data_IF_235511422086
#
_entry.id   IF_235511422086
#
_cell.length_a   1.000
_cell.length_b   1.000
_cell.length_c   1.000
_cell.angle_alpha   90.00
_cell.angle_beta   90.00
_cell.angle_gamma   90.00
#
_symmetry.space_group_name_H-M   'P 1'
#
loop_
_entity.id
_entity.type
_entity.pdbx_description
1 polymer ?
#
# COMPACT_ATOMS: atom_id res chain seq x y z
N UNK A 1 4.99 -13.21 -9.14
CA UNK A 1 6.36 -12.46 -9.01
C UNK A 1 6.26 -11.02 -8.91
N UNK A 2 7.31 -10.50 -8.61
CA UNK A 2 7.78 -9.20 -8.61
C UNK A 2 9.03 -8.75 -9.44
N UNK A 3 9.49 -8.14 -9.92
CA UNK A 3 10.71 -7.68 -10.74
C UNK A 3 10.96 -6.15 -10.66
N UNK A 4 12.47 -6.08 -10.50
CA UNK A 4 13.30 -4.55 -10.41
C UNK A 4 14.17 -5.23 -11.77
N UNK A 5 14.13 -4.51 -13.11
CA UNK A 5 14.90 -4.35 -13.93
C UNK A 5 16.30 -3.52 -13.49
N UNK A 6 17.36 -3.44 -14.39
CA UNK A 6 18.28 -2.62 -14.38
C UNK A 6 18.73 -2.33 -15.82
N UNK A 7 19.27 -1.17 -15.56
CA UNK A 7 19.80 -0.10 -17.16
C UNK A 7 20.45 -1.23 -17.87
N UNK A 8 21.61 -2.32 -17.25
CA UNK A 8 22.15 -3.42 -17.76
C UNK A 8 21.89 -4.41 -18.19
N UNK A 9 20.54 -4.48 -17.81
CA UNK A 9 19.33 -5.45 -18.34
C UNK A 9 19.34 -6.41 -17.31
N UNK A 10 19.92 -6.63 -16.68
CA UNK A 10 20.12 -7.47 -15.23
C UNK A 10 18.57 -7.03 -14.37
N UNK A 11 17.95 -8.20 -13.64
CA UNK A 11 17.30 -7.42 -12.50
C UNK A 11 17.07 -8.45 -10.86
N UNK A 12 16.45 -7.60 -10.15
CA UNK A 12 16.52 -8.43 -8.96
C UNK A 12 14.54 -8.94 -9.27
N UNK A 13 14.89 -10.33 -8.92
CA UNK A 13 13.74 -11.30 -9.02
C UNK A 13 13.12 -11.73 -7.66
N UNK A 14 11.82 -11.42 -7.19
CA UNK A 14 11.41 -12.04 -5.97
C UNK A 14 10.18 -12.68 -6.66
N UNK A 15 10.44 -14.11 -6.29
CA UNK A 15 9.38 -15.04 -6.42
C UNK A 15 8.44 -15.59 -5.18
N UNK A 16 7.74 -16.43 -5.15
CA UNK A 16 7.14 -17.30 -4.48
C UNK A 16 8.04 -17.74 -3.24
N UNK A 17 8.61 -18.57 -3.68
CA UNK A 17 9.45 -19.77 -2.58
C UNK A 17 10.61 -18.38 -2.50
N UNK A 18 10.69 -18.39 -1.38
CA UNK A 18 12.55 -18.13 -0.48
C UNK A 18 13.65 -18.31 -0.99
N UNK A 19 13.42 -19.88 -1.51
CA UNK A 19 14.71 -20.44 -1.95
C UNK A 19 14.80 -20.41 -3.74
N UNK A 20 13.65 -20.49 -4.14
CA UNK A 20 13.97 -19.28 -5.33
C UNK A 20 14.42 -18.15 -5.94
N UNK A 21 13.65 -17.26 -4.80
CA UNK A 21 14.50 -15.53 -4.68
C UNK A 21 15.96 -15.92 -4.19
N UNK A 22 16.33 -16.52 -3.27
CA UNK A 22 17.99 -16.44 -3.31
C UNK A 22 18.62 -17.09 -4.02
N UNK A 23 18.43 -18.21 -4.48
CA UNK A 23 18.66 -18.86 -5.92
C UNK A 23 19.08 -17.55 -7.09
N UNK A 24 17.96 -16.90 -7.44
CA UNK A 24 17.96 -15.85 -8.55
C UNK A 24 19.00 -14.67 -7.49
N UNK A 25 19.38 -14.58 -6.34
CA UNK A 25 20.09 -13.37 -5.64
C UNK A 25 21.65 -13.72 -5.96
N UNK A 26 21.97 -14.74 -6.00
CA UNK A 26 23.37 -14.86 -6.54
C UNK A 26 24.09 -14.86 -5.05
N UNK A 27 24.52 -14.14 -4.83
CA UNK A 27 26.15 -13.93 -3.80
C UNK A 27 25.34 -13.15 -2.09
N UNK A 28 23.72 -12.43 -2.64
CA UNK A 28 22.89 -12.39 -1.83
C UNK A 28 22.08 -13.30 -0.61
N UNK A 29 21.90 -14.55 -1.87
CA UNK A 29 20.93 -15.78 -1.28
C UNK A 29 21.10 -16.35 -0.31
N UNK A 30 22.19 -16.53 0.70
CA UNK A 30 22.26 -16.75 2.04
C UNK A 30 21.50 -15.88 2.74
N UNK A 31 21.98 -14.52 2.17
CA UNK A 31 21.53 -12.93 2.96
C UNK A 31 19.71 -13.38 3.29
N UNK A 32 19.29 -13.28 2.05
CA UNK A 32 17.97 -13.36 1.65
C UNK A 32 16.83 -14.32 2.01
N UNK A 33 17.33 -15.81 3.05
CA UNK A 33 17.35 -17.02 3.47
C UNK A 33 16.95 -16.36 4.68
N UNK A 34 18.42 -15.95 5.15
CA UNK A 34 18.73 -15.82 6.86
C UNK A 34 17.64 -14.31 6.95
N UNK A 35 17.41 -13.50 6.56
CA UNK A 35 16.28 -12.37 6.92
C UNK A 35 15.21 -13.14 6.40
N UNK A 36 14.46 -13.79 5.44
CA UNK A 36 12.89 -13.64 5.42
C UNK A 36 12.58 -14.89 5.56
N UNK A 37 13.34 -15.99 5.61
CA UNK A 37 12.92 -17.21 5.61
C UNK A 37 12.15 -17.54 6.79
N UNK A 38 12.44 -17.49 8.08
CA UNK A 38 12.01 -17.15 9.44
C UNK A 38 11.03 -16.31 9.74
N UNK A 39 10.63 -15.30 8.57
CA UNK A 39 9.85 -14.15 8.57
C UNK A 39 8.18 -14.92 8.29
N UNK A 40 8.54 -15.60 6.81
CA UNK A 40 7.41 -16.43 6.04
C UNK A 40 7.42 -17.30 6.86
N UNK A 41 7.57 -18.12 7.62
CA UNK A 41 7.78 -19.51 7.87
C UNK A 41 6.94 -19.21 9.40
N UNK A 42 6.37 -17.80 9.46
CA UNK A 42 5.66 -17.57 10.70
C UNK A 42 4.71 -16.18 10.37
N UNK A 43 4.61 -16.10 9.18
CA UNK A 43 3.85 -15.26 8.75
C UNK A 43 2.65 -14.94 10.19
N UNK A 44 1.97 -15.97 9.60
CA UNK A 44 0.91 -16.00 10.72
C UNK A 44 0.63 -15.90 11.91
N UNK A 45 2.21 -15.79 12.98
CA UNK A 45 2.10 -14.97 13.72
C UNK A 45 2.61 -13.57 14.16
N UNK A 46 3.04 -13.05 12.96
CA UNK A 46 3.42 -11.92 12.71
C UNK A 46 2.77 -10.71 12.69
N UNK A 47 1.35 -11.50 11.53
CA UNK A 47 0.52 -10.82 11.37
C UNK A 47 -0.22 -10.80 12.39
N UNK A 48 -0.66 -11.66 13.21
CA UNK A 48 -1.85 -11.60 14.52
C UNK A 48 -1.18 -10.82 15.36
N UNK A 49 0.11 -10.35 15.45
CA UNK A 49 0.29 -9.13 16.26
C UNK A 49 0.95 -7.81 15.30
N UNK A 50 1.07 -8.27 14.15
CA UNK A 50 1.60 -6.65 13.67
C UNK A 50 0.01 -5.64 12.96
N UNK A 51 -0.50 -6.64 12.99
CA UNK A 51 -2.19 -6.25 12.62
C UNK A 51 -2.63 -5.62 13.49
N UNK A 52 -2.27 -5.36 14.71
CA UNK A 52 -2.87 -5.21 15.96
C UNK A 52 -2.41 -3.48 16.87
N UNK A 53 -3.09 -2.67 17.17
CA UNK A 53 -2.55 -1.62 17.77
C UNK A 53 -1.55 -1.70 18.80
N UNK A 54 -0.30 -1.08 18.32
CA UNK A 54 1.06 -1.18 19.07
C UNK A 54 1.32 -0.98 20.39
N UNK A 55 0.21 -0.39 21.01
CA UNK A 55 0.03 -0.21 22.45
C UNK A 55 -1.02 -1.83 22.95
N UNK A 56 -1.27 -2.92 22.34
CA UNK A 56 -1.26 -4.27 22.68
C UNK A 56 -0.27 -5.02 23.61
N UNK A 57 -0.69 -6.30 24.05
CA UNK A 57 0.12 -6.93 24.52
C UNK A 57 0.57 -8.17 23.08
N UNK A 58 1.79 -8.33 22.62
CA UNK A 58 1.78 -9.44 21.30
C UNK A 58 1.83 -10.74 21.95
N UNK A 59 0.72 -11.63 21.05
CA UNK A 59 0.65 -12.59 21.60
C UNK A 59 2.18 -13.70 21.53
N UNK A 60 2.58 -13.36 20.12
CA UNK A 60 4.05 -14.09 19.60
C UNK A 60 5.13 -13.07 19.75
N UNK A 61 5.98 -12.60 21.07
CA UNK A 61 6.84 -11.62 21.59
C UNK A 61 7.57 -11.80 20.38
N UNK A 62 8.53 -13.09 20.30
CA UNK A 62 9.87 -13.54 20.01
C UNK A 62 10.14 -12.84 18.30
N UNK A 63 8.60 -13.12 17.68
CA UNK A 63 8.40 -13.27 16.32
C UNK A 63 8.40 -11.91 15.96
N UNK A 64 7.72 -11.15 16.52
CA UNK A 64 7.48 -9.34 16.78
C UNK A 64 8.82 -8.85 17.19
N UNK A 65 9.15 -9.12 18.33
CA UNK A 65 11.30 -8.71 18.12
C UNK A 65 12.09 -8.94 17.08
N UNK A 66 11.58 -10.25 16.83
CA UNK A 66 12.85 -10.73 15.29
C UNK A 66 12.31 -9.62 13.97
N UNK A 67 11.54 -9.02 13.86
CA UNK A 67 10.57 -8.15 12.93
C UNK A 67 11.05 -6.86 13.04
N UNK A 68 11.08 -6.15 14.23
CA UNK A 68 10.89 -5.42 14.64
C UNK A 68 12.17 -4.78 14.54
N UNK A 69 13.46 -5.70 14.88
CA UNK A 69 14.87 -5.60 14.86
C UNK A 69 14.89 -5.03 13.76
N UNK A 70 14.59 -5.40 12.45
CA UNK A 70 15.04 -4.86 11.00
C UNK A 70 13.75 -3.86 10.64
N UNK A 71 12.54 -4.10 11.15
CA UNK A 71 11.76 -3.13 11.04
C UNK A 71 11.82 -1.61 11.28
N UNK A 72 12.87 -1.56 12.55
CA UNK A 72 13.52 -0.20 12.82
C UNK A 72 13.98 0.96 12.62
N UNK A 73 14.73 0.20 11.28
CA UNK A 73 15.68 0.78 10.56
C UNK A 73 15.45 1.73 9.14
N UNK A 74 16.12 2.17 8.38
CA UNK A 74 15.88 3.02 7.41
C UNK A 74 15.96 2.14 6.75
N UNK A 75 15.14 1.89 5.18
CA UNK A 75 15.32 1.24 4.27
C UNK A 75 17.01 1.67 3.84
N UNK A 76 17.18 2.66 3.49
CA UNK A 76 18.61 2.67 2.84
C UNK A 76 19.41 2.26 3.84
N UNK A 77 19.06 2.08 4.99
CA UNK A 77 20.37 1.34 6.02
C UNK A 77 20.29 -0.29 5.86
N UNK A 78 18.85 -0.82 5.97
CA UNK A 78 18.71 -1.73 5.53
C UNK A 78 19.56 -2.72 4.18
N UNK A 79 19.22 -1.40 3.16
CA UNK A 79 19.92 -2.09 2.02
C UNK A 79 21.61 -2.05 1.77
N UNK A 80 22.21 -1.55 2.86
CA UNK A 80 23.89 -2.03 3.28
C UNK A 80 24.16 -3.48 3.09
N UNK A 81 22.79 -4.21 3.74
CA UNK A 81 22.81 -5.57 4.45
C UNK A 81 23.05 -6.16 2.67
N UNK A 82 22.84 -5.91 1.84
CA UNK A 82 22.96 -6.20 0.28
C UNK A 82 23.84 -6.14 -0.47
N UNK A 83 24.75 -6.89 -1.26
CA UNK A 83 26.13 -7.25 -2.11
C UNK A 83 25.94 -6.39 -3.20
N UNK A 84 24.61 -7.25 -3.87
CA UNK A 84 24.47 -6.71 -5.61
C UNK A 84 23.39 -5.79 -5.52
N UNK A 85 23.90 -5.11 -6.58
CA UNK A 85 22.57 -3.62 -7.18
C UNK A 85 21.08 -4.53 -7.28
N UNK A 86 21.44 -5.68 -7.85
CA UNK A 86 19.53 -6.53 -8.42
C UNK A 86 19.02 -6.16 -7.13
N UNK A 87 19.60 -6.91 -5.40
CA UNK A 87 19.17 -7.08 -4.29
C UNK A 87 19.21 -5.94 -3.62
N UNK A 88 19.69 -4.65 -3.75
CA UNK A 88 19.81 -3.51 -3.35
C UNK A 88 18.16 -2.72 -4.07
N UNK A 89 18.66 -3.02 -5.54
CA UNK A 89 17.13 -2.30 -6.25
C UNK A 89 15.84 -2.75 -6.15
N UNK A 90 15.90 -4.31 -5.93
CA UNK A 90 14.29 -5.18 -5.52
C UNK A 90 14.18 -4.52 -3.90
N UNK A 91 15.00 -4.76 -3.19
CA UNK A 91 15.11 -3.94 -1.87
C UNK A 91 14.24 -2.56 -1.95
N UNK A 92 14.67 -1.83 -2.77
CA UNK A 92 14.80 -0.27 -2.89
C UNK A 92 13.03 0.00 -3.03
N UNK A 93 12.36 -0.74 -4.17
CA UNK A 93 11.69 -1.23 -4.73
C UNK A 93 10.43 -1.43 -4.44
N UNK A 94 10.42 -2.31 -3.26
CA UNK A 94 9.88 -3.12 -2.51
C UNK A 94 9.54 -1.92 -1.23
N UNK A 95 10.39 -1.38 -0.88
CA UNK A 95 10.44 -0.30 0.51
C UNK A 95 10.00 1.29 -0.01
N UNK A 96 9.84 1.17 -1.40
CA UNK A 96 9.28 2.45 -1.86
C UNK A 96 7.62 2.31 -1.66
N UNK A 97 7.03 1.01 -1.30
CA UNK A 97 5.72 1.24 -1.14
C UNK A 97 5.56 1.73 0.16
N UNK A 98 6.27 2.41 0.86
CA UNK A 98 6.22 3.31 2.06
C UNK A 98 5.33 4.61 1.99
N UNK A 99 5.83 4.90 0.46
CA UNK A 99 5.51 6.40 -0.06
C UNK A 99 5.74 7.52 0.42
N UNK A 100 7.04 7.35 1.19
CA UNK A 100 7.89 8.15 1.97
C UNK A 100 9.41 8.01 1.66
N UNK A 101 10.06 8.86 2.26
CA UNK A 101 11.36 8.98 1.94
C UNK A 101 11.78 8.06 2.91
N UNK A 102 12.92 7.19 2.32
CA UNK A 102 12.93 5.89 2.80
C UNK A 102 14.30 6.13 3.94
N UNK A 103 15.07 6.90 4.34
CA UNK A 103 16.37 7.73 4.68
C UNK A 103 15.57 7.44 6.21
N UNK A 104 14.35 7.61 6.64
CA UNK A 104 13.81 7.47 7.70
C UNK A 104 13.97 5.88 8.66
N UNK A 105 13.80 6.37 9.98
CA UNK A 105 13.49 5.00 10.74
C UNK A 105 11.92 4.36 10.59
N UNK A 106 12.01 3.16 10.56
CA UNK A 106 10.42 2.20 10.26
C UNK A 106 10.16 2.42 9.23
N UNK A 107 11.24 2.60 7.69
CA UNK A 107 10.56 2.57 6.62
C UNK A 107 10.66 1.56 6.41
N UNK A 108 12.08 0.95 6.72
CA UNK A 108 11.97 -0.93 6.40
C UNK A 108 10.46 -1.80 6.69
N UNK A 109 9.87 -1.39 7.63
CA UNK A 109 8.93 -2.38 7.90
C UNK A 109 7.38 -2.56 6.83
N UNK A 110 7.46 -1.64 6.13
CA UNK A 110 6.52 -1.94 4.97
C UNK A 110 7.13 -2.77 4.10
N UNK A 111 8.31 -3.04 3.60
CA UNK A 111 9.34 -3.44 2.85
C UNK A 111 8.92 -5.17 3.15
N UNK A 112 9.40 -5.29 4.43
CA UNK A 112 10.01 -6.28 5.18
C UNK A 112 8.00 -7.30 5.33
N UNK A 113 7.41 -6.57 5.44
CA UNK A 113 6.09 -6.99 5.57
C UNK A 113 5.52 -7.67 4.46
N UNK A 114 6.04 -6.76 2.91
CA UNK A 114 5.54 -7.11 1.85
C UNK A 114 6.31 -8.31 1.53
N UNK A 115 7.52 -8.39 1.28
CA UNK A 115 8.44 -9.51 1.14
C UNK A 115 8.04 -10.71 1.82
N UNK A 116 7.66 -10.54 3.18
CA UNK A 116 7.08 -11.78 3.88
C UNK A 116 6.14 -12.56 3.49
N UNK A 117 4.73 -11.50 3.20
CA UNK A 117 3.64 -11.70 3.26
C UNK A 117 3.80 -12.69 1.54
N UNK A 118 4.95 -11.60 0.56
CA UNK A 118 4.69 -12.39 -0.51
C UNK A 118 5.20 -13.74 -0.74
N UNK A 119 6.46 -14.23 -0.01
CA UNK A 119 7.02 -15.89 0.17
C UNK A 119 5.60 -16.04 1.00
N UNK A 120 4.81 -15.77 2.14
CA UNK A 120 3.96 -16.87 2.73
C UNK A 120 2.93 -17.17 1.99
N UNK A 121 2.32 -16.34 0.99
CA UNK A 121 0.78 -16.37 0.29
C UNK A 121 1.25 -16.35 -0.99
N UNK A 122 2.42 -15.63 -1.51
CA UNK A 122 2.65 -15.23 -3.00
C UNK A 122 2.19 -14.02 -3.14
N UNK A 123 2.59 -13.19 -4.28
CA UNK A 123 2.05 -11.98 -4.85
C UNK A 123 0.47 -12.15 -6.02
N UNK A 124 -0.32 -12.66 -5.29
CA UNK A 124 -1.35 -12.85 -5.94
C UNK A 124 -2.38 -11.08 -6.44
N UNK A 125 -3.03 -11.53 -7.52
CA UNK A 125 -4.32 -10.76 -7.66
C UNK A 125 -5.52 -11.56 -7.90
N UNK A 126 -6.43 -10.48 -8.32
CA UNK A 126 -8.42 -11.17 -7.33
C UNK A 126 -8.60 -11.58 -8.95
N UNK A 127 -9.17 -12.81 -9.16
CA UNK A 127 -9.41 -13.17 -10.39
C UNK A 127 -11.29 -12.70 -11.04
N UNK A 128 -10.63 -11.73 -12.73
CA UNK A 128 -11.48 -11.13 -12.96
C UNK A 128 -11.28 -9.36 -12.22
N UNK A 129 -10.82 -9.23 -11.65
CA UNK A 129 -10.09 -7.75 -10.58
C UNK A 129 -9.99 -7.51 -9.58
N UNK A 130 -10.05 -6.41 -9.03
CA UNK A 130 -10.00 -6.10 -7.70
C UNK A 130 -11.82 -5.69 -7.08
N UNK A 131 -12.47 -5.24 -8.22
CA UNK A 131 -14.11 -5.82 -7.50
C UNK A 131 -14.90 -6.68 -7.35
N UNK A 132 -14.05 -7.98 -7.53
CA UNK A 132 -14.40 -9.28 -6.81
C UNK A 132 -14.18 -9.17 -5.50
N UNK A 133 -13.29 -8.28 -4.90
CA UNK A 133 -13.30 -8.35 -3.33
C UNK A 133 -14.16 -7.72 -2.85
N UNK A 134 -14.53 -6.86 -3.26
CA UNK A 134 -15.33 -6.06 -2.95
C UNK A 134 -17.10 -6.42 -3.11
N UNK A 135 -17.30 -7.18 -4.22
CA UNK A 135 -18.60 -7.94 -4.32
C UNK A 135 -18.43 -9.10 -3.83
N UNK A 136 -17.83 -9.48 -3.16
CA UNK A 136 -17.72 -10.69 -2.17
C UNK A 136 -17.68 -10.39 -0.89
N UNK A 137 -17.48 -8.87 -0.38
CA UNK A 137 -17.71 -8.46 0.77
C UNK A 137 -19.31 -7.90 0.87
N UNK A 138 -19.79 -7.30 -0.37
CA UNK A 138 -21.09 -7.12 -0.42
C UNK A 138 -22.07 -8.12 -0.38
N UNK A 139 -21.62 -9.07 -0.87
CA UNK A 139 -22.48 -10.59 -0.49
C UNK A 139 -22.65 -10.40 0.40
N UNK A 140 -21.30 -10.93 1.33
CA UNK A 140 -21.68 -10.97 2.74
C UNK A 140 -22.67 -10.62 3.86
N UNK A 141 -22.27 -9.32 3.60
CA UNK A 141 -23.21 -8.56 4.13
C UNK A 141 -24.72 -8.68 4.16
N UNK A 142 -24.96 -8.84 2.55
CA UNK A 142 -26.14 -9.24 2.06
C UNK A 142 -26.93 -10.14 2.91
N UNK A 143 -26.01 -11.52 2.25
CA UNK A 143 -26.25 -12.85 3.37
C UNK A 143 -26.27 -12.43 5.00
N UNK A 144 -26.27 -11.80 5.40
CA UNK A 144 -26.29 -11.52 7.09
C UNK A 144 -27.37 -10.62 7.22
N UNK A 145 -28.10 -10.02 5.97
CA UNK A 145 -29.37 -9.02 6.27
C UNK A 145 -28.93 -7.29 6.44
N UNK A 146 -27.52 -7.64 6.14
CA UNK A 146 -27.27 -5.72 5.77
C UNK A 146 -27.80 -5.55 4.43
N UNK A 147 -27.78 -4.27 4.27
CA UNK A 147 -28.25 -3.07 3.35
C UNK A 147 -26.95 -2.55 2.84
N UNK A 148 -26.63 -1.99 1.21
CA UNK A 148 -25.58 -1.03 0.94
C UNK A 148 -26.84 -0.17 0.15
N UNK A 149 -26.57 1.22 1.00
CA UNK A 149 -26.76 1.98 -0.27
C UNK A 149 -25.60 3.14 -0.74
N UNK A 150 -25.91 3.31 -2.30
CA UNK A 150 -24.73 3.92 -2.82
C UNK A 150 -25.39 5.78 -3.23
N UNK A 151 -24.52 6.44 -3.64
CA UNK A 151 -25.12 7.40 -4.36
C UNK A 151 -25.66 8.87 -2.65
N UNK A 152 -25.37 8.20 -1.80
CA UNK A 152 -25.69 8.78 -0.51
C UNK A 152 -24.49 9.53 0.30
N UNK A 153 -24.16 10.59 0.03
CA UNK A 153 -22.47 11.03 0.40
C UNK A 153 -23.35 11.60 1.88
N UNK A 154 -22.31 11.35 3.36
CA UNK A 154 -23.09 11.91 4.18
C UNK A 154 -21.73 13.25 4.71
N UNK A 155 -22.20 13.71 4.88
CA UNK A 155 -21.49 15.53 4.74
C UNK A 155 -21.26 15.44 6.52
N UNK A 156 -22.87 15.19 7.30
CA UNK A 156 -22.63 15.68 8.72
C UNK A 156 -23.41 14.43 9.50
N UNK A 157 -23.59 14.90 10.63
CA UNK A 157 -24.48 13.48 12.00
C UNK A 157 -25.78 13.41 11.22
N UNK A 158 -26.54 14.78 10.62
CA UNK A 158 -27.86 15.04 10.49
C UNK A 158 -28.21 14.02 9.36
N UNK A 159 -27.26 14.10 8.28
CA UNK A 159 -27.32 12.64 7.45
C UNK A 159 -27.39 10.96 7.75
N UNK A 160 -26.91 10.89 9.09
CA UNK A 160 -27.23 9.60 9.69
C UNK A 160 -28.17 9.31 9.61
N UNK A 161 -28.89 7.56 9.53
CA UNK A 161 -30.21 7.03 10.48
C UNK A 161 -29.45 7.10 11.70
N UNK A 162 -30.89 6.82 12.19
CA UNK A 162 -30.71 6.00 13.66
C UNK A 162 -29.58 4.53 13.60
N UNK A 163 -28.66 4.77 14.89
CA UNK A 163 -27.75 3.52 15.26
C UNK A 163 -27.32 3.51 16.67
N UNK A 164 -26.85 2.11 16.79
CA UNK A 164 -26.67 1.90 18.06
C UNK A 164 -25.17 2.40 18.14
N UNK A 165 -24.59 1.54 16.63
CA UNK A 165 -23.12 1.74 16.52
C UNK A 165 -22.57 2.70 15.06
N UNK A 166 -21.89 3.24 14.84
CA UNK A 166 -20.97 3.82 13.88
C UNK A 166 -19.77 3.38 13.40
N UNK A 167 -19.41 3.22 12.63
CA UNK A 167 -17.99 3.09 11.55
C UNK A 167 -18.00 3.75 10.59
N UNK A 168 -16.79 4.70 10.97
CA UNK A 168 -16.72 5.61 9.95
C UNK A 168 -15.58 5.26 9.26
N UNK A 169 -15.48 4.40 7.74
CA UNK A 169 -14.26 4.73 6.82
C UNK A 169 -14.14 5.52 5.85
N UNK A 170 -13.18 6.45 6.92
CA UNK A 170 -12.93 7.74 6.08
C UNK A 170 -12.38 8.41 6.51
N UNK A 171 -11.52 9.45 6.11
CA UNK A 171 -10.20 10.01 6.24
C UNK A 171 -10.26 11.29 7.86
N UNK A 172 -9.16 10.87 8.42
CA UNK A 172 -9.81 11.57 10.05
C UNK A 172 -10.78 13.11 10.25
N UNK A 173 -10.00 14.20 8.91
CA UNK A 173 -10.61 15.19 8.50
C UNK A 173 -11.93 15.09 8.01
N UNK A 174 -12.22 14.19 7.23
CA UNK A 174 -13.85 14.12 7.11
C UNK A 174 -14.57 13.52 8.14
N UNK A 175 -14.15 12.96 8.88
CA UNK A 175 -14.32 12.37 10.38
C UNK A 175 -14.62 13.67 11.53
N UNK A 176 -14.13 14.64 11.36
CA UNK A 176 -14.25 16.15 11.78
C UNK A 176 -15.35 16.60 10.80
N UNK A 177 -15.33 16.38 9.75
CA UNK A 177 -16.37 17.47 9.43
C UNK A 177 -17.94 17.11 9.52
N UNK A 178 -18.14 15.47 9.72
CA UNK A 178 -19.35 14.70 9.86
C UNK A 178 -19.93 14.96 11.80
N UNK A 179 -18.55 14.44 12.22
CA UNK A 179 -18.88 14.61 13.93
C UNK A 179 -19.35 15.96 14.51
N UNK A 180 -18.56 16.72 13.39
CA UNK A 180 -18.36 18.60 14.13
C UNK A 180 -18.21 18.64 15.73
N UNK A 181 -18.75 18.90 16.61
CA UNK A 181 -18.43 19.82 17.63
C UNK A 181 -18.74 18.32 18.80
N UNK A 182 -19.28 17.47 18.17
CA UNK A 182 -19.78 16.07 18.92
C UNK A 182 -18.30 15.25 19.40
N UNK A 183 -17.49 15.46 18.49
CA UNK A 183 -16.02 15.23 18.94
C UNK A 183 -15.22 16.15 20.23
N UNK A 184 -14.95 14.99 21.05
CA UNK A 184 -13.73 15.82 22.03
C UNK A 184 -12.50 16.52 21.54
N UNK A 185 -12.81 17.80 21.84
CA UNK A 185 -11.38 18.60 21.31
C UNK A 185 -10.17 18.15 20.95
N UNK A 186 -9.97 17.68 22.27
CA UNK A 186 -7.96 16.83 21.43
C UNK A 186 -8.41 15.89 20.50
N UNK A 187 -9.35 15.13 20.51
CA UNK A 187 -9.52 14.04 19.37
C UNK A 187 -10.00 14.69 17.96
N UNK A 188 -10.45 15.82 18.27
CA UNK A 188 -10.65 16.93 16.71
C UNK A 188 -9.24 17.27 16.46
N UNK A 189 -8.43 17.97 17.30
CA UNK A 189 -7.52 18.55 17.40
C UNK A 189 -6.41 17.37 16.24
N UNK A 190 -6.28 16.19 16.95
CA UNK A 190 -5.51 15.06 16.54
C UNK A 190 -5.74 15.05 15.17
N UNK A 191 -7.27 14.81 14.82
CA UNK A 191 -7.16 14.20 13.31
C UNK A 191 -7.04 15.27 12.94
N UNK A 192 -7.59 16.96 12.70
CA UNK A 192 -6.99 17.95 12.25
C UNK A 192 -5.59 17.80 11.93
N UNK A 193 -4.91 17.52 12.61
CA UNK A 193 -3.04 17.27 12.58
C UNK A 193 -2.40 16.18 11.65
N UNK A 194 -3.43 15.47 11.53
CA UNK A 194 -3.14 14.05 10.74
C UNK A 194 -2.65 14.05 9.31
N UNK A 195 -1.37 13.60 8.88
CA UNK A 195 -0.48 13.93 7.90
C UNK A 195 -1.22 12.94 6.56
N UNK A 196 -1.50 13.77 5.69
CA UNK A 196 -1.36 12.49 4.27
C UNK A 196 0.07 12.68 3.88
N UNK A 197 0.36 11.41 2.62
CA UNK A 197 1.86 11.37 2.14
C UNK A 197 2.20 11.65 0.58
N UNK A 198 2.49 10.71 0.21
CA UNK A 198 2.90 11.34 -1.33
C UNK A 198 1.42 10.73 -2.09
N UNK A 199 1.21 11.60 -3.35
CA UNK A 199 -0.29 10.81 -4.13
C UNK A 199 0.64 10.11 -5.10
N UNK A 200 -0.16 9.36 -5.37
CA UNK A 200 -0.17 8.49 -7.09
C UNK A 200 -0.79 8.70 -8.03
N UNK A 201 0.24 8.97 -8.99
CA UNK A 201 -0.82 9.78 -10.27
C UNK A 201 -0.37 7.68 -11.17
N UNK A 202 -1.61 7.89 -11.71
CA UNK A 202 -2.47 6.96 -12.21
C UNK A 202 -2.47 6.56 -13.62
N UNK A 203 -1.54 5.86 -14.64
CA UNK A 203 -1.98 5.92 -15.88
C UNK A 203 -2.29 4.30 -16.22
N UNK A 204 -3.42 3.65 -16.89
CA UNK A 204 -3.91 2.66 -17.28
C UNK A 204 -3.59 2.80 -18.72
N UNK A 205 -3.18 1.59 -19.71
CA UNK A 205 -3.18 1.53 -20.87
C UNK A 205 -3.92 0.25 -21.18
N UNK A 206 -4.22 0.34 -22.60
CA UNK A 206 -4.35 -0.56 -23.39
C UNK A 206 -3.50 -0.74 -24.57
N UNK A 207 -2.79 -2.08 -24.59
CA UNK A 207 -1.63 -2.31 -25.25
C UNK A 207 -1.52 -3.25 -26.26
N UNK A 208 -0.98 -3.35 -27.56
CA UNK A 208 -1.03 -4.60 -28.73
C UNK A 208 0.16 -5.32 -27.69
N UNK A 209 -0.07 -6.94 -27.81
CA UNK A 209 0.69 -7.97 -26.99
C UNK A 209 1.36 -7.53 -25.88
N UNK A 210 2.49 -7.72 -25.49
CA UNK A 210 3.45 -7.91 -24.55
C UNK A 210 4.44 -6.53 -23.97
N UNK A 211 4.31 -6.49 -22.96
CA UNK A 211 5.47 -5.07 -22.78
C UNK A 211 6.28 -5.65 -22.90
N UNK A 212 7.92 -5.26 -24.03
CA UNK A 212 9.06 -5.37 -24.90
C UNK A 212 9.88 -5.63 -23.69
N UNK A 213 9.95 -5.92 -22.51
CA UNK A 213 11.05 -5.62 -21.34
C UNK A 213 12.65 -6.27 -21.74
N UNK A 214 13.26 -5.53 -21.89
CA UNK A 214 14.45 -5.77 -22.06
C UNK A 214 15.29 -7.09 -20.92
N UNK A 215 14.93 -6.52 -20.08
CA UNK A 215 15.26 -7.66 -18.74
C UNK A 215 14.09 -9.08 -18.75
N UNK A 216 14.50 -10.42 -19.00
CA UNK A 216 13.54 -11.39 -19.71
C UNK A 216 12.57 -11.78 -18.46
N UNK A 217 13.18 -12.05 -17.22
CA UNK A 217 12.48 -11.77 -15.97
C UNK A 217 11.15 -10.99 -15.60
N UNK A 218 10.83 -9.51 -15.89
CA UNK A 218 9.86 -8.60 -16.20
C UNK A 218 8.80 -9.29 -16.80
N UNK A 219 9.42 -9.48 -18.13
CA UNK A 219 8.54 -10.74 -19.03
C UNK A 219 6.86 -11.82 -18.53
N UNK A 220 7.74 -11.98 -17.56
CA UNK A 220 6.86 -13.07 -16.83
C UNK A 220 6.32 -12.72 -15.16
N UNK A 221 6.75 -11.25 -15.03
CA UNK A 221 6.27 -10.86 -13.70
C UNK A 221 4.75 -10.56 -13.75
N UNK A 222 3.97 -10.19 -12.76
CA UNK A 222 3.11 -9.61 -12.60
C UNK A 222 3.00 -8.40 -11.85
N UNK A 223 4.34 -8.07 -11.18
CA UNK A 223 4.42 -6.63 -11.26
C UNK A 223 5.47 -5.91 -11.48
N UNK A 224 6.22 -4.78 -12.13
CA UNK A 224 7.18 -4.65 -12.61
C UNK A 224 7.89 -3.29 -11.99
N UNK A 225 8.77 -3.13 -10.84
CA UNK A 225 9.23 -2.02 -10.25
C UNK A 225 10.27 -1.17 -11.08
N UNK A 226 9.81 -0.16 -11.27
CA UNK A 226 11.26 0.84 -12.34
C UNK A 226 11.24 2.02 -11.64
N UNK A 227 12.93 2.31 -11.73
CA UNK A 227 13.25 3.05 -11.27
C UNK A 227 15.11 3.53 -10.91
N UNK A 228 15.39 2.94 -11.55
CA UNK A 228 16.96 1.92 -12.24
C UNK A 228 17.51 1.70 -10.82
N UNK A 229 18.59 1.80 -10.53
CA UNK A 229 19.47 1.65 -9.44
C UNK A 229 19.15 2.04 -8.20
N UNK A 230 19.26 1.15 -6.80
CA UNK A 230 18.67 1.81 -5.43
C UNK A 230 19.30 3.05 -5.49
N UNK A 231 19.79 4.08 -5.61
CA UNK A 231 20.24 5.22 -5.12
C UNK A 231 19.57 6.28 -6.46
N UNK A 232 18.81 6.00 -7.29
CA UNK A 232 17.65 6.03 -8.07
C UNK A 232 16.28 6.43 -7.77
N UNK A 233 15.74 5.38 -6.60
CA UNK A 233 14.87 5.13 -5.97
C UNK A 233 14.72 6.03 -5.00
N UNK A 234 16.02 5.77 -4.20
CA UNK A 234 16.07 6.23 -2.78
C UNK A 234 15.89 7.80 -3.12
N UNK A 235 16.76 8.86 -4.14
CA UNK A 235 16.67 9.78 -4.93
C UNK A 235 15.32 10.28 -4.92
N UNK A 236 14.55 9.32 -5.81
CA UNK A 236 12.89 9.30 -5.98
C UNK A 236 12.56 9.62 -5.00
N UNK A 237 12.34 8.79 -3.78
CA UNK A 237 11.46 9.10 -2.38
C UNK A 237 11.60 10.19 -1.73
N UNK A 238 12.61 10.46 -1.75
CA UNK A 238 13.12 11.91 -1.03
C UNK A 238 12.85 13.19 -1.98
N UNK A 239 12.93 13.44 -3.25
CA UNK A 239 12.46 14.41 -4.04
C UNK A 239 11.03 14.33 -3.94
N UNK A 240 10.14 13.60 -4.09
CA UNK A 240 8.63 13.62 -3.48
C UNK A 240 8.35 13.95 -2.54
N UNK A 241 8.90 13.58 -1.37
CA UNK A 241 8.52 14.23 -0.39
C UNK A 241 9.10 15.39 0.37
N UNK A 242 9.74 16.16 -0.60
CA UNK A 242 10.13 17.39 -0.99
C UNK A 242 9.19 18.22 -1.72
N UNK A 243 8.20 17.66 -2.44
CA UNK A 243 7.64 18.58 -3.15
C UNK A 243 8.14 18.64 -4.81
N UNK A 244 8.89 17.62 -5.06
CA UNK A 244 9.66 17.48 -6.53
C UNK A 244 9.33 16.64 -7.24
N UNK A 245 8.88 16.46 -8.37
CA UNK A 245 8.32 15.19 -9.28
C UNK A 245 10.19 14.96 -10.07
N UNK A 246 10.48 13.96 -9.77
CA UNK A 246 11.42 13.77 -10.50
C UNK A 246 11.38 13.38 -11.73
N UNK A 247 12.49 13.66 -13.05
CA UNK A 247 12.44 13.83 -14.71
C UNK A 247 12.12 11.95 -14.30
N UNK A 248 12.68 11.10 -13.90
CA UNK A 248 13.02 9.54 -13.98
C UNK A 248 12.17 8.68 -12.58
N UNK A 249 11.01 9.11 -12.50
CA UNK A 249 10.31 8.81 -11.48
C UNK A 249 10.38 7.60 -11.18
N UNK A 250 10.21 7.05 -9.77
CA UNK A 250 10.01 5.47 -9.27
C UNK A 250 8.05 5.25 -10.31
N UNK A 251 8.45 4.05 -10.85
CA UNK A 251 6.95 3.89 -11.52
C UNK A 251 6.52 2.37 -10.96
N UNK A 252 5.38 1.97 -10.42
CA UNK A 252 5.06 0.80 -10.48
C UNK A 252 4.14 0.40 -11.92
N UNK A 253 4.18 -0.54 -12.09
CA UNK A 253 3.43 -1.46 -13.47
C UNK A 253 3.17 -2.69 -12.84
N UNK A 254 1.64 -2.42 -13.14
CA UNK A 254 0.96 -4.12 -12.97
C UNK A 254 0.54 -5.03 -14.57
N UNK A 255 1.18 -6.02 -14.72
CA UNK A 255 0.51 -7.25 -15.86
C UNK A 255 0.06 -8.06 -15.56
N UNK A 256 -1.19 -7.36 -15.05
CA UNK A 256 -2.72 -8.73 -14.26
C UNK A 256 -2.82 -9.68 -15.48
N UNK A 257 -2.98 -9.39 -16.62
CA UNK A 257 -3.09 -9.92 -17.49
C UNK A 257 -2.47 -11.29 -17.37
N UNK A 258 -1.06 -11.69 -17.01
CA UNK A 258 -0.43 -12.81 -16.63
C UNK A 258 -0.51 -13.52 -16.27
N UNK A 259 -1.57 -13.14 -15.43
CA UNK A 259 -2.47 -14.17 -14.26
C UNK A 259 -4.00 -14.70 -14.49
N UNK A 260 -4.43 -13.35 -14.61
CA UNK A 260 -5.88 -13.22 -15.62
C UNK A 260 -6.05 -13.19 -16.97
N UNK A 261 -5.92 -13.92 -17.65
CA UNK A 261 -5.73 -13.90 -19.04
C UNK A 261 -7.24 -13.27 -19.74
N UNK A 262 -8.22 -13.36 -18.46
CA UNK A 262 -9.28 -13.10 -19.16
C UNK A 262 -9.98 -11.23 -18.75
N UNK A 263 -8.90 -11.21 -18.53
CA UNK A 263 -8.07 -9.56 -18.76
C UNK A 263 -7.95 -8.63 -19.70
N UNK A 264 -7.80 -9.78 -20.80
CA UNK A 264 -7.33 -9.28 -22.23
C UNK A 264 -8.75 -9.39 -23.29
N UNK A 265 -8.49 -8.98 -24.48
CA UNK A 265 -9.61 -9.02 -25.42
C UNK A 265 -8.57 -9.19 -26.02
N UNK A 266 -8.79 -10.09 -27.50
CA UNK A 266 -7.58 -10.31 -28.44
C UNK A 266 -6.58 -10.11 -28.00
N UNK A 267 -5.47 -9.73 -28.85
CA UNK A 267 -4.30 -9.77 -28.58
C UNK A 267 -3.95 -7.92 -27.48
N UNK A 268 -4.84 -7.52 -27.17
CA UNK A 268 -4.91 -6.50 -26.22
C UNK A 268 -4.63 -6.57 -24.77
N UNK A 269 -3.87 -5.97 -24.40
CA UNK A 269 -3.67 -6.68 -22.99
C UNK A 269 -3.99 -5.29 -22.06
N UNK A 270 -4.33 -5.45 -20.97
CA UNK A 270 -4.60 -4.02 -20.10
C UNK A 270 -3.12 -4.03 -19.38
N UNK A 271 -2.46 -2.71 -19.14
CA UNK A 271 -1.67 -3.15 -18.17
C UNK A 271 -2.07 -1.54 -17.32
N UNK A 272 -1.66 -1.46 -16.18
CA UNK A 272 -1.77 -0.29 -15.11
C UNK A 272 -0.18 0.02 -14.66
N UNK A 273 -0.35 1.35 -14.32
CA UNK A 273 0.81 2.11 -13.92
C UNK A 273 0.20 3.05 -12.68
N UNK A 274 1.67 3.35 -12.25
CA UNK A 274 1.57 4.41 -11.14
C UNK A 274 2.97 4.91 -10.74
N UNK A 275 2.96 6.23 -10.40
CA UNK A 275 4.23 7.23 -10.29
C UNK A 275 3.81 7.67 -8.60
N UNK A 276 4.98 8.03 -7.65
CA UNK A 276 4.84 8.39 -7.02
C UNK A 276 5.31 9.82 -7.00
N UNK A 277 4.19 10.81 -6.72
CA UNK A 277 4.24 12.07 -6.74
C UNK A 277 4.16 12.91 -5.43
N UNK A 278 4.52 14.45 -5.18
CA UNK A 278 4.14 14.96 -4.40
C UNK A 278 2.73 14.95 -3.88
N UNK A 279 2.07 15.02 -2.71
CA UNK A 279 0.84 15.36 -2.29
C UNK A 279 0.30 16.34 -2.57
N UNK A 280 -0.81 16.18 -3.56
CA UNK A 280 -1.57 17.04 -4.45
C UNK A 280 -1.26 17.69 -5.13
N UNK A 281 -0.21 16.82 -5.98
CA UNK A 281 0.71 17.24 -7.34
C UNK A 281 -0.59 18.16 -8.37
N UNK A 282 -0.92 18.94 -8.80
CA UNK A 282 -1.42 19.64 -10.09
C UNK A 282 -0.56 18.98 -11.45
N UNK A 283 0.28 18.96 -11.45
CA UNK A 283 0.93 18.61 -12.82
C UNK A 283 0.79 17.40 -13.87
N UNK A 284 1.38 16.95 -14.64
CA UNK A 284 1.14 16.39 -15.46
C UNK A 284 2.36 15.09 -15.43
N UNK A 285 2.31 13.62 -14.93
CA UNK A 285 3.11 12.72 -14.58
C UNK A 285 3.73 11.78 -16.16
N UNK A 286 2.46 11.86 -17.00
CA UNK A 286 2.32 11.15 -17.62
C UNK A 286 3.54 10.58 -18.48
N UNK A 287 4.25 11.91 -19.59
CA UNK A 287 5.19 11.05 -20.07
C UNK A 287 6.44 10.71 -19.14
N UNK A 288 6.07 11.34 -18.28
CA UNK A 288 7.63 10.94 -16.66
C UNK A 288 6.73 9.36 -16.97
N UNK A 289 6.06 8.78 -16.40
CA UNK A 289 5.78 7.50 -16.45
C UNK A 289 6.01 6.75 -18.17
N UNK A 290 5.04 7.00 -18.99
CA UNK A 290 5.74 6.89 -20.10
C UNK A 290 7.59 6.28 -20.48
N UNK A 291 7.78 7.67 -19.96
CA UNK A 291 9.44 7.63 -20.55
C UNK A 291 10.23 6.28 -19.64
N UNK A 292 9.51 6.59 -18.26
CA UNK A 292 10.28 5.03 -17.46
C UNK A 292 10.06 3.55 -17.76
N UNK A 293 9.00 3.59 -18.25
CA UNK A 293 8.53 2.37 -19.27
C UNK A 293 9.45 1.93 -20.44
N UNK A 294 9.40 3.30 -21.19
CA UNK A 294 10.19 2.88 -22.33
C UNK A 294 11.90 3.00 -22.53
N UNK A 295 12.49 3.09 -20.99
CA UNK A 295 13.87 2.84 -20.89
C UNK A 295 14.34 1.98 -20.62
N UNK A 296 12.95 0.55 -19.98
CA UNK A 296 13.32 -0.64 -19.61
C UNK A 296 12.33 -1.58 -20.47
N UNK A 297 12.12 -0.90 -21.65
CA UNK A 297 10.87 -1.58 -22.52
C UNK A 297 11.14 -0.97 -23.70
N UNK A 298 11.89 -0.86 -24.42
CA UNK A 298 11.95 -0.02 -25.84
C UNK A 298 11.16 -0.54 -27.08
N UNK A 299 10.44 0.70 -27.51
CA UNK A 299 9.48 0.46 -28.29
C UNK A 299 8.17 -0.28 -27.76
N UNK A 300 7.99 0.29 -26.23
CA UNK A 300 6.74 0.25 -25.53
C UNK A 300 5.81 1.15 -26.01
N UNK A 301 6.04 2.88 -26.17
CA UNK A 301 5.32 3.98 -26.73
C UNK A 301 4.14 3.28 -28.10
N UNK A 302 4.95 2.49 -28.75
CA UNK A 302 4.55 1.94 -30.29
C UNK A 302 3.30 1.03 -29.99
N UNK A 303 3.17 0.58 -28.85
CA UNK A 303 2.07 -0.64 -28.58
C UNK A 303 1.22 0.09 -27.88
N UNK A 304 1.01 1.07 -27.40
CA UNK A 304 -0.28 2.20 -26.35
C UNK A 304 -1.15 2.30 -27.81
N UNK A 305 -2.43 1.37 -27.86
CA UNK A 305 -3.73 1.60 -28.45
C UNK A 305 -4.37 2.59 -27.46
N UNK A 306 -4.53 2.95 -26.43
CA UNK A 306 -5.08 3.60 -25.51
C UNK A 306 -4.65 3.95 -24.27
N UNK A 307 -5.21 5.05 -23.43
CA UNK A 307 -4.73 5.18 -22.15
C UNK A 307 -5.60 6.00 -21.26
N UNK A 308 -5.87 5.99 -20.29
CA UNK A 308 -6.74 6.68 -19.25
C UNK A 308 -5.33 7.11 -17.79
N UNK A 309 -5.66 8.54 -17.74
CA UNK A 309 -5.01 9.33 -16.90
C UNK A 309 -6.04 9.53 -15.66
N UNK A 310 -5.36 9.10 -14.42
CA UNK A 310 -5.90 9.99 -12.76
C UNK A 310 -4.86 10.32 -12.28
N UNK A 311 -4.97 11.74 -12.37
CA UNK A 311 -4.47 12.72 -11.39
C UNK A 311 -4.74 12.85 -10.00
N UNK A 312 -3.60 13.05 -9.04
CA UNK A 312 -3.98 13.18 -7.85
C UNK A 312 -5.30 13.87 -7.47
N UNK A 313 -5.94 14.80 -8.14
CA UNK A 313 -7.20 15.43 -8.07
C UNK A 313 -8.55 14.47 -8.65
N UNK A 314 -8.18 13.70 -9.23
CA UNK A 314 -9.27 12.95 -9.93
C UNK A 314 -9.20 11.89 -9.49
N UNK A 315 -8.13 11.30 -8.27
CA UNK A 315 -8.34 10.37 -7.35
C UNK A 315 -8.64 10.40 -6.61
N UNK A 316 -8.56 11.81 -5.70
CA UNK A 316 -9.12 12.41 -4.78
C UNK A 316 -11.01 12.98 -5.05
N UNK A 317 -11.66 13.01 -6.24
CA UNK A 317 -12.73 12.58 -6.73
C UNK A 317 -13.55 11.67 -5.99
N UNK A 318 -13.01 10.38 -7.51
CA UNK A 318 -13.23 9.09 -7.12
C UNK A 318 -13.29 8.55 -5.80
N UNK A 319 -12.36 8.79 -4.93
CA UNK A 319 -12.21 8.44 -3.74
C UNK A 319 -11.93 9.29 -2.44
N UNK A 320 -12.95 9.94 -1.29
CA UNK A 320 -12.41 10.94 -0.64
C UNK A 320 -11.54 10.78 -0.02
N UNK A 321 -11.15 10.03 0.54
CA UNK A 321 -10.05 9.23 1.22
C UNK A 321 -9.02 9.35 0.68
N UNK A 322 -8.65 9.44 -0.61
CA UNK A 322 -7.45 9.89 -1.01
C UNK A 322 -6.43 11.29 -0.96
N UNK A 323 -7.23 11.95 -0.20
CA UNK A 323 -6.10 13.36 0.41
C UNK A 323 -5.49 13.78 -0.37
N UNK A 324 -5.63 14.22 -1.79
CA UNK A 324 -4.08 15.02 -2.29
C UNK A 324 -3.44 13.82 -3.32
N UNK A 325 -4.15 12.70 -3.61
CA UNK A 325 -3.82 11.84 -4.04
C UNK A 325 -3.28 10.35 -2.99
N UNK A 326 -3.13 10.52 -2.02
CA UNK A 326 -2.44 9.66 -0.76
C UNK A 326 -3.84 8.47 -0.88
N UNK A 327 -3.02 6.87 -1.53
CA UNK A 327 -3.61 5.93 -1.88
C UNK A 327 -3.44 5.16 -0.38
N UNK A 328 -2.97 5.52 0.52
CA UNK A 328 -2.06 4.39 1.94
C UNK A 328 -2.72 5.45 2.88
N UNK A 329 -3.80 6.41 2.73
CA UNK A 329 -4.32 6.98 3.65
C UNK A 329 -4.03 7.40 4.89
N UNK A 330 -2.59 7.90 4.96
CA UNK A 330 -1.82 8.48 5.94
C UNK A 330 -0.20 8.53 5.68
N UNK A 331 0.69 9.29 5.68
CA UNK A 331 2.09 9.33 5.76
C UNK A 331 2.51 8.43 6.54
N UNK A 332 3.52 7.26 6.22
CA UNK A 332 4.65 6.63 6.94
C UNK A 332 5.54 7.25 7.35
N UNK A 333 5.14 8.59 8.24
CA UNK A 333 6.33 8.77 9.14
C UNK A 333 6.40 7.91 10.28
N UNK A 334 7.46 7.58 11.29
CA UNK A 334 8.01 6.80 12.04
C UNK A 334 6.34 6.71 13.40
N UNK A 335 6.02 8.18 13.86
CA UNK A 335 4.98 8.70 14.93
C UNK A 335 3.80 8.02 14.38
N UNK A 336 3.15 8.34 12.90
CA UNK A 336 1.69 7.81 12.21
C UNK A 336 1.66 6.28 12.21
N UNK A 337 2.66 5.72 11.73
CA UNK A 337 3.49 3.93 11.33
C UNK A 337 2.92 3.27 12.59
N UNK A 338 2.89 4.13 13.82
CA UNK A 338 3.05 3.75 15.49
C UNK A 338 1.53 3.76 15.97
N UNK A 339 0.89 4.96 15.65
CA UNK A 339 0.17 6.16 16.69
C UNK A 339 -0.77 6.91 15.73
N UNK A 340 -1.59 6.04 14.75
CA UNK A 340 -2.29 6.43 13.88
C UNK A 340 -3.48 6.14 14.45
N UNK A 341 -5.04 7.03 14.45
CA UNK A 341 -4.36 8.35 13.92
C UNK A 341 -4.07 8.98 14.28
N UNK A 342 -4.11 8.87 16.28
CA UNK A 342 -3.86 9.81 17.29
C UNK A 342 -2.93 8.46 17.90
N UNK A 343 -2.34 9.22 19.23
CA UNK A 343 -1.89 8.41 20.45
C UNK A 343 -2.86 8.00 21.24
N UNK A 344 -3.25 6.96 21.39
CA UNK A 344 -4.53 5.94 21.99
C UNK A 344 -4.54 5.08 21.82
N UNK A 345 -4.97 4.34 23.38
CA UNK A 345 -4.61 2.86 23.65
C UNK A 345 -5.93 2.24 22.86
N UNK A 346 -6.85 2.65 22.48
CA UNK A 346 -7.87 2.46 21.49
C UNK A 346 -7.93 3.57 20.37
N UNK A 347 -7.25 3.43 19.53
CA UNK A 347 -7.15 4.26 18.13
C UNK A 347 -7.98 4.14 17.67
N UNK A 348 -9.10 3.24 17.55
CA UNK A 348 -10.68 3.25 16.54
C UNK A 348 -11.80 4.01 17.37
N UNK A 349 -11.71 4.05 18.31
CA UNK A 349 -12.80 5.40 19.16
C UNK A 349 -12.11 6.69 19.02
N UNK A 350 -13.51 7.22 18.32
CA UNK A 350 -13.49 8.92 18.26
C UNK A 350 -13.73 9.60 19.90
N UNK A 351 -13.55 9.19 21.04
CA UNK A 351 -14.04 9.52 21.73
C UNK A 351 -15.86 9.38 22.46
N UNK A 352 -16.35 9.33 21.12
CA UNK A 352 -18.01 9.13 21.56
C UNK A 352 -18.08 8.13 21.53
N UNK A 353 -19.48 7.88 22.80
CA UNK A 353 -19.65 6.29 22.64
C UNK A 353 -20.45 5.60 21.82
N UNK A 354 -20.16 4.65 21.23
CA UNK A 354 -20.70 4.01 20.11
C UNK A 354 -20.30 4.50 18.60
N UNK A 355 -19.11 5.40 18.49
CA UNK A 355 -18.87 5.94 17.75
C UNK A 355 -16.86 5.34 16.92
N UNK A 356 -16.40 4.89 15.59
CA UNK A 356 -15.87 4.71 15.76
C UNK A 356 -14.92 5.05 14.34
N UNK A 357 -13.47 5.05 14.34
CA UNK A 357 -13.08 5.29 13.17
C UNK A 357 -12.80 3.94 12.59
N UNK A 358 -12.69 3.95 11.18
CA UNK A 358 -12.25 2.02 10.81
C UNK A 358 -11.41 2.26 9.52
N UNK A 359 -11.09 3.48 8.87
CA UNK A 359 -9.99 3.63 8.14
C UNK A 359 -8.90 3.03 7.92
N UNK A 360 -8.18 2.92 7.03
CA UNK A 360 -6.62 2.77 6.27
C UNK A 360 -5.94 3.82 7.81
N UNK A 361 -6.45 5.05 8.12
CA UNK A 361 -6.31 5.49 9.12
C UNK A 361 -6.01 5.18 9.85
N UNK A 362 -6.11 4.36 10.42
CA UNK A 362 -6.31 3.21 12.00
C UNK A 362 -5.49 2.10 12.02
N UNK A 363 -4.54 1.75 12.75
CA UNK A 363 -4.17 0.30 12.99
C UNK A 363 -4.44 -0.58 12.00
N UNK A 364 -3.71 -1.33 11.37
CA UNK A 364 -2.59 -1.33 10.99
C UNK A 364 -1.98 0.08 9.92
N UNK A 365 -2.95 0.24 9.06
CA UNK A 365 -2.59 0.97 7.83
C UNK A 365 -3.62 0.77 6.84
N UNK A 366 -2.62 0.67 6.25
CA UNK A 366 -2.87 0.77 4.23
C UNK A 366 -2.25 -1.02 4.50
N UNK A 367 -3.40 -1.48 3.31
CA UNK A 367 -2.96 -2.60 2.81
C UNK A 367 -4.26 -3.88 2.53
N UNK A 368 -4.41 -4.66 1.69
CA UNK A 368 -5.70 -5.39 1.53
C UNK A 368 -6.26 -6.53 2.69
N UNK A 369 -5.91 -6.05 3.97
CA UNK A 369 -6.39 -6.68 4.54
C UNK A 369 -7.56 -6.55 5.22
N UNK A 370 -8.30 -5.95 5.56
CA UNK A 370 -9.45 -5.50 6.31
C UNK A 370 -9.41 -5.22 7.29
N UNK A 371 -7.84 -5.15 8.39
CA UNK A 371 -7.78 -5.23 9.50
C UNK A 371 -8.34 -4.11 10.38
N UNK A 372 -8.41 -2.72 9.89
CA UNK A 372 -8.99 -1.92 10.30
C UNK A 372 -10.38 -1.74 10.69
N UNK A 373 -10.73 -2.42 10.14
CA UNK A 373 -12.42 -2.55 9.93
C UNK A 373 -12.55 -3.75 10.74
N UNK A 374 -12.13 -4.80 11.53
CA UNK A 374 -12.17 -6.03 11.41
C UNK A 374 -12.41 -5.58 13.08
N UNK A 375 -11.11 -5.23 13.24
CA UNK A 375 -10.51 -4.71 14.81
C UNK A 375 -11.20 -3.70 15.05
N UNK A 376 -12.08 -2.56 14.82
CA UNK A 376 -13.07 -1.39 15.23
C UNK A 376 -14.34 -2.56 15.33
N UNK A 377 -14.91 -2.74 14.49
CA UNK A 377 -15.81 -3.86 15.10
C UNK A 377 -16.17 -4.82 16.01
N UNK A 378 -14.95 -5.52 15.96
CA UNK A 378 -14.65 -6.18 17.79
C UNK A 378 -14.24 -5.20 18.85
N UNK A 379 -14.41 -3.93 18.60
CA UNK A 379 -14.59 -2.71 19.82
C UNK A 379 -15.91 -2.50 19.94
N UNK A 380 -16.58 -2.11 18.80
CA UNK A 380 -18.04 -1.74 18.58
C UNK A 380 -18.71 -2.56 19.58
N UNK A 381 -18.53 -4.84 18.86
CA UNK A 381 -19.07 -5.47 19.55
C UNK A 381 -19.01 -5.35 21.15
N UNK A 382 -17.61 -5.43 21.71
CA UNK A 382 -17.06 -5.29 23.32
C UNK A 382 -18.13 -4.35 23.70
N UNK A 383 -18.29 -3.75 23.32
CA UNK A 383 -19.17 -2.77 23.80
C UNK A 383 -20.46 -2.38 24.35
N UNK A 384 -20.96 -3.58 23.01
CA UNK A 384 -22.45 -3.39 23.07
C UNK A 384 -22.60 -4.77 24.07
N UNK A 385 -21.37 -5.87 24.47
CA UNK A 385 -21.77 -6.51 25.57
C UNK A 385 -21.82 -6.15 26.40
N UNK A 386 -20.92 -5.21 26.87
CA UNK A 386 -20.86 -4.29 28.06
C UNK A 386 -21.57 -3.03 28.18
N UNK A 387 -22.52 -2.79 28.60
CA UNK A 387 -23.33 -1.66 28.67
C UNK A 387 -22.92 -0.52 29.80
N UNK A 388 -22.47 -0.86 30.68
CA UNK A 388 -22.19 -0.44 31.77
C UNK A 388 -20.04 0.37 31.79
N UNK A 389 -19.95 0.15 31.02
CA UNK A 389 -18.25 0.83 30.62
C UNK A 389 -18.41 2.06 29.44
#
# INVERSE_FOLDING_TARGET
DCVHPLDDGSAGVFLKSVDQTADAMGDDGERWRRLFGPMSAKLDALLADATQPVLGVPRHPLTLARFGAAAVLPATVLARWWQTEQARALWAGVAAHALYRLDRPMTSAVGLMLVAAGHGEGWVVAEGGSQAIADALAAEIRHHGGTIETGQRVMSAADLPAHDVLLLDVAPSAAVGILGDRLPAHVARAYRRYRHGAGAFKVDFAIEGEVPWTAEPARRAGTVHLGGDSREVFGNELAVHRGILPERPFVLVGQQFLADPTRSVGTTNPLWSYAHVPHGFRGDATDAIVGQIERFAPGFRERILGMAVRSTTEMSMLNANYVGGDIIGGASSPTQLLFRPRFARDPYSTGIPGVYLCSASTPPGAGAHGMSGANAAARALATLDDPGR
#
